data_IF_267400280315
#
_entry.id   IF_267400280315
#
_cell.length_a   1.000
_cell.length_b   1.000
_cell.length_c   1.000
_cell.angle_alpha   90.00
_cell.angle_beta   90.00
_cell.angle_gamma   90.00
#
_symmetry.space_group_name_H-M   'P 1'
#
loop_
_entity.id
_entity.type
_entity.pdbx_description
1 polymer ?
#
# COMPACT_ATOMS: atom_id res chain seq x y z
N UNK A 1 4.11 -0.05 -11.71
CA UNK A 1 2.82 -0.02 -11.32
C UNK A 1 2.98 -1.09 -10.36
N UNK A 2 1.75 -1.23 -9.11
CA UNK A 2 2.03 -2.20 -8.47
C UNK A 2 0.51 -2.03 -7.82
N UNK A 3 -0.25 -3.42 -7.92
CA UNK A 3 -1.91 -3.18 -7.80
C UNK A 3 -1.87 -4.33 -6.30
N UNK A 4 -2.51 -3.78 -5.47
CA UNK A 4 -3.17 -4.56 -4.03
C UNK A 4 -4.30 -5.37 -4.54
N UNK A 5 -4.63 -6.52 -4.61
CA UNK A 5 -6.12 -6.95 -4.73
C UNK A 5 -7.17 -6.24 -4.09
N UNK A 6 -6.83 -6.18 -2.62
CA UNK A 6 -8.27 -6.06 -1.83
C UNK A 6 -8.75 -4.46 -1.57
N UNK A 7 -7.69 -3.55 -1.85
CA UNK A 7 -7.68 -2.02 -1.56
C UNK A 7 -7.85 -1.44 -2.77
N UNK A 8 -7.99 -2.76 -3.85
CA UNK A 8 -7.48 -1.98 -5.34
C UNK A 8 -7.06 -0.50 -5.45
N UNK A 9 -5.96 0.00 -4.57
CA UNK A 9 -4.99 0.56 -5.14
C UNK A 9 -3.66 0.74 -5.48
N UNK A 10 -3.32 1.32 -6.39
CA UNK A 10 -2.24 1.34 -7.29
C UNK A 10 -1.13 2.67 -6.74
N UNK A 11 0.59 2.14 -6.79
CA UNK A 11 1.03 3.33 -6.73
C UNK A 11 2.13 3.55 -7.96
N UNK A 12 2.47 4.18 -8.35
CA UNK A 12 3.45 4.36 -9.44
C UNK A 12 5.07 4.41 -8.85
N UNK A 13 5.76 3.58 -9.49
CA UNK A 13 7.27 3.95 -9.64
C UNK A 13 7.68 3.76 -10.54
N UNK A 14 8.61 4.66 -10.22
CA UNK A 14 9.60 5.98 -11.96
C UNK A 14 10.71 4.85 -11.62
N UNK A 15 10.82 3.96 -12.79
CA UNK A 15 11.98 3.60 -13.28
C UNK A 15 13.00 4.51 -14.52
N UNK A 16 12.73 5.76 -14.55
CA UNK A 16 13.41 6.48 -15.55
C UNK A 16 15.06 6.62 -15.50
N UNK A 17 15.35 6.86 -14.20
CA UNK A 17 16.41 6.82 -13.42
C UNK A 17 16.67 8.39 -13.03
N UNK A 18 14.92 9.14 -12.33
CA UNK A 18 15.15 10.08 -11.96
C UNK A 18 15.11 9.97 -10.49
N UNK A 19 15.70 11.02 -9.78
CA UNK A 19 15.99 10.70 -8.30
C UNK A 19 14.82 10.69 -7.12
N UNK A 20 15.04 10.25 -6.24
CA UNK A 20 13.79 10.58 -5.19
C UNK A 20 13.68 12.19 -4.70
N UNK A 21 12.54 12.60 -4.99
CA UNK A 21 12.53 13.54 -4.58
C UNK A 21 13.30 14.13 -2.69
N UNK A 22 13.48 15.50 -2.87
CA UNK A 22 13.84 15.44 -1.48
C UNK A 22 12.95 16.57 -0.26
N UNK A 23 12.97 16.62 1.02
CA UNK A 23 12.82 17.26 1.80
C UNK A 23 10.70 17.67 1.90
N UNK A 24 10.46 15.77 0.98
CA UNK A 24 8.70 16.08 1.08
C UNK A 24 8.47 16.34 2.56
N UNK A 25 7.08 17.47 2.71
CA UNK A 25 6.81 17.20 3.70
C UNK A 25 7.42 18.79 4.37
N UNK A 26 8.63 18.93 4.24
CA UNK A 26 9.00 20.20 4.28
C UNK A 26 8.84 21.29 4.14
N UNK A 27 9.48 22.61 4.45
CA UNK A 27 9.61 23.69 3.34
C UNK A 27 10.27 23.72 2.45
N UNK A 28 9.88 24.22 1.13
CA UNK A 28 10.76 24.10 0.17
C UNK A 28 10.87 22.76 -0.86
N UNK A 29 9.99 21.52 -0.33
CA UNK A 29 9.94 20.54 -1.35
C UNK A 29 8.68 20.08 -1.04
N UNK A 30 8.18 18.97 -2.07
CA UNK A 30 6.75 18.54 -2.48
C UNK A 30 5.93 18.00 -1.03
N UNK A 31 4.49 18.08 -1.24
CA UNK A 31 3.53 17.69 -0.13
C UNK A 31 4.00 15.87 -0.20
N UNK A 32 3.54 15.60 1.35
CA UNK A 32 3.70 14.21 0.99
C UNK A 32 2.81 13.41 0.29
N UNK A 33 2.45 12.48 -0.04
CA UNK A 33 1.62 11.27 -0.98
C UNK A 33 1.33 10.04 0.41
N UNK A 34 0.18 9.56 0.16
CA UNK A 34 -0.50 8.62 0.72
C UNK A 34 0.23 7.52 0.51
N UNK A 35 1.11 7.02 -0.50
CA UNK A 35 1.74 5.65 -0.82
C UNK A 35 3.10 6.48 -0.59
N UNK A 36 3.47 7.61 -0.85
CA UNK A 36 5.07 8.38 -0.69
C UNK A 36 5.05 8.30 -2.17
N UNK A 37 6.25 8.83 -2.73
CA UNK A 37 7.17 8.71 -3.70
C UNK A 37 8.15 7.53 -4.31
N UNK A 38 7.66 6.72 -5.08
CA UNK A 38 8.78 5.71 -5.32
C UNK A 38 9.60 5.56 -6.87
N UNK A 39 10.99 5.51 -6.81
CA UNK A 39 11.91 5.07 -7.55
C UNK A 39 12.10 3.53 -7.80
N UNK A 40 12.14 3.04 -8.94
CA UNK A 40 12.55 1.63 -9.27
C UNK A 40 14.07 1.49 -9.74
N UNK A 41 14.85 1.11 -9.82
CA UNK A 41 16.31 0.56 -10.31
C UNK A 41 16.44 -1.56 -10.00
N UNK A 42 16.78 -1.54 -11.37
CA UNK A 42 17.48 -2.86 -10.99
C UNK A 42 19.15 -2.83 -10.44
N UNK A 43 18.82 -3.90 -9.34
CA UNK A 43 20.80 -3.97 -8.33
C UNK A 43 21.63 -4.80 -8.93
N UNK A 44 20.82 -5.99 -9.79
CA UNK A 44 21.14 -7.38 -10.32
C UNK A 44 20.22 -7.79 -11.35
N UNK A 45 20.66 -8.53 -12.15
CA UNK A 45 19.85 -9.06 -13.18
C UNK A 45 18.61 -9.83 -12.64
N UNK A 46 17.89 -10.38 -11.57
CA UNK A 46 17.40 -10.89 -11.02
C UNK A 46 16.39 -9.84 -9.73
N UNK A 47 16.97 -8.85 -9.16
CA UNK A 47 16.65 -7.91 -7.96
C UNK A 47 16.11 -6.90 -8.34
N UNK A 48 15.00 -6.09 -8.43
CA UNK A 48 14.38 -4.89 -8.71
C UNK A 48 14.37 -4.56 -7.36
N UNK A 49 15.07 -3.08 -7.08
CA UNK A 49 14.59 -2.48 -6.06
C UNK A 49 14.07 -1.38 -5.71
N UNK A 50 13.06 -1.25 -5.05
CA UNK A 50 11.89 0.51 -4.91
C UNK A 50 12.12 0.84 -3.69
N UNK A 51 12.71 2.15 -3.85
CA UNK A 51 12.84 3.14 -2.79
C UNK A 51 11.68 4.25 -2.76
N UNK A 52 11.05 4.20 -1.68
CA UNK A 52 9.92 5.23 -1.39
C UNK A 52 10.42 5.78 0.13
N UNK A 53 9.97 7.15 -0.23
CA UNK A 53 10.26 8.52 0.40
C UNK A 53 9.05 9.20 0.63
N UNK A 54 8.42 9.61 1.96
CA UNK A 54 7.41 11.03 1.81
C UNK A 54 5.93 10.45 2.07
N UNK A 55 5.81 9.46 2.87
CA UNK A 55 4.75 8.59 2.92
C UNK A 55 4.10 9.91 4.14
N UNK A 56 2.65 9.57 3.77
CA UNK A 56 1.73 10.22 5.08
C UNK A 56 2.17 9.86 6.29
N UNK A 57 2.14 10.84 7.20
CA UNK A 57 2.47 10.51 8.84
C UNK A 57 1.39 9.65 9.67
N UNK A 58 -0.22 10.19 9.02
CA UNK A 58 -1.62 9.56 9.11
C UNK A 58 -1.64 8.09 8.78
N UNK A 59 -0.39 7.30 8.30
CA UNK A 59 -0.55 5.97 7.52
C UNK A 59 -0.07 5.21 8.50
N UNK A 60 -0.07 3.96 8.48
CA UNK A 60 1.01 2.65 9.57
C UNK A 60 1.65 1.99 8.12
N UNK A 61 2.86 1.61 8.70
CA UNK A 61 3.53 1.19 7.59
C UNK A 61 2.80 -0.22 7.25
N UNK A 62 2.18 -0.61 8.37
CA UNK A 62 1.58 -2.51 8.47
C UNK A 62 0.66 -2.31 9.23
N UNK A 63 -0.02 -3.64 9.09
CA UNK A 63 -1.65 -3.97 9.84
C UNK A 63 -1.43 -3.84 11.64
N UNK A 64 -0.42 -4.12 11.98
CA UNK A 64 0.38 -3.94 12.77
C UNK A 64 0.29 -2.90 13.73
N UNK A 65 0.11 -1.72 13.43
CA UNK A 65 0.02 -0.46 13.33
C UNK A 65 1.94 0.02 13.92
N UNK A 66 2.38 -0.13 13.31
CA UNK A 66 4.14 0.41 13.33
C UNK A 66 3.67 1.54 12.55
N UNK A 67 4.38 2.86 13.24
CA UNK A 67 3.95 4.32 13.09
C UNK A 67 5.44 5.04 11.97
N UNK A 68 5.35 5.42 11.39
CA UNK A 68 6.06 5.99 10.37
C UNK A 68 6.45 7.99 10.56
N UNK A 69 7.26 8.56 10.24
CA UNK A 69 7.39 9.52 10.44
C UNK A 69 7.33 9.93 8.79
N UNK A 70 7.29 11.01 8.37
CA UNK A 70 7.31 11.81 6.68
C UNK A 70 8.52 11.63 6.29
N UNK A 71 9.61 11.80 7.23
CA UNK A 71 11.10 11.46 6.76
C UNK A 71 11.68 9.75 6.58
N UNK A 72 10.70 8.80 6.76
CA UNK A 72 10.63 7.55 6.17
C UNK A 72 11.01 6.96 5.45
N UNK A 73 12.46 5.99 4.80
CA UNK A 73 12.27 5.53 3.71
C UNK A 73 12.34 3.75 3.66
N UNK A 74 11.30 4.00 2.79
CA UNK A 74 11.00 2.37 2.90
C UNK A 74 11.96 1.86 1.55
N UNK A 75 12.33 0.59 1.96
CA UNK A 75 13.54 -0.23 0.69
C UNK A 75 12.61 -1.58 0.77
N UNK A 76 12.25 -1.57 -0.87
CA UNK A 76 11.82 -3.00 -1.22
C UNK A 76 12.38 -3.62 -1.93
N UNK A 77 12.92 -4.48 -1.68
CA UNK A 77 14.06 -5.99 -2.84
C UNK A 77 13.06 -6.99 -3.32
N UNK A 78 12.49 -7.02 -4.70
CA UNK A 78 11.89 -8.24 -5.16
C UNK A 78 12.92 -8.82 -6.10
N UNK A 79 13.17 -10.07 -5.21
CA UNK A 79 14.31 -11.07 -6.19
C UNK A 79 13.61 -12.41 -6.52
N UNK A 80 14.21 -12.15 -8.24
CA UNK A 80 12.83 -13.53 -8.73
C UNK A 80 13.99 -14.64 -8.74
N UNK A 81 13.71 -15.63 -7.92
CA UNK A 81 14.73 -16.99 -7.53
C UNK A 81 14.89 -17.98 -8.51
N UNK A 82 13.63 -17.85 -9.47
CA UNK A 82 13.30 -18.70 -11.10
C UNK A 82 12.55 -18.40 -11.15
N UNK A 83 11.61 -18.81 -12.39
CA UNK A 83 10.74 -18.84 -13.20
C UNK A 83 9.05 -18.62 -12.55
N UNK A 84 9.02 -19.07 -11.71
CA UNK A 84 7.92 -19.49 -10.57
C UNK A 84 8.10 -18.86 -9.40
N UNK A 85 8.92 -18.54 -8.62
CA UNK A 85 8.88 -17.87 -7.44
C UNK A 85 9.74 -16.50 -7.15
N UNK A 86 9.57 -15.25 -6.37
CA UNK A 86 9.79 -13.84 -5.88
C UNK A 86 9.96 -14.16 -4.74
N UNK A 87 11.05 -13.83 -3.84
CA UNK A 87 11.17 -13.43 -2.81
C UNK A 87 10.85 -11.68 -2.72
N UNK A 88 10.55 -11.34 -1.67
CA UNK A 88 10.26 -9.96 -1.24
C UNK A 88 10.49 -9.83 -0.17
N UNK A 89 11.60 -8.33 0.33
CA UNK A 89 11.72 -8.22 1.82
C UNK A 89 11.76 -6.77 1.43
N UNK A 90 10.83 -5.98 2.58
CA UNK A 90 10.62 -5.18 3.08
C UNK A 90 11.52 -4.40 4.47
N UNK A 91 12.29 -3.14 3.92
CA UNK A 91 12.96 -2.52 5.05
C UNK A 91 12.79 -1.24 5.22
N UNK A 92 12.29 -0.94 6.28
CA UNK A 92 11.86 0.58 6.80
C UNK A 92 13.00 1.08 7.65
N UNK A 93 13.66 1.82 7.08
CA UNK A 93 14.40 3.37 7.41
C UNK A 93 13.99 4.57 8.36
N UNK A 94 13.64 4.74 9.60
CA UNK A 94 13.21 6.09 9.97
C UNK A 94 13.25 6.59 11.52
N UNK A 95 14.59 6.92 11.33
CA UNK A 95 15.38 7.66 12.21
C UNK A 95 14.58 8.21 13.75
N UNK A 96 13.47 8.72 13.20
CA UNK A 96 12.50 9.25 14.45
C UNK A 96 11.85 8.46 14.74
N UNK A 97 11.33 7.45 14.67
CA UNK A 97 10.82 6.08 15.38
C UNK A 97 11.59 4.75 16.12
N UNK A 98 12.41 4.81 15.35
CA UNK A 98 13.58 3.22 15.56
C UNK A 98 14.91 3.82 15.43
N UNK A 99 15.48 2.90 16.23
CA UNK A 99 17.01 3.50 16.57
C UNK A 99 18.32 2.79 15.42
N UNK A 100 17.51 1.85 14.38
CA UNK A 100 18.27 1.70 13.24
C UNK A 100 17.25 0.57 12.34
N UNK A 101 17.54 0.67 10.79
CA UNK A 101 17.05 0.09 9.80
C UNK A 101 16.06 -1.07 10.18
N UNK A 102 15.15 -2.03 9.57
CA UNK A 102 14.91 -3.48 10.51
C UNK A 102 13.98 -3.28 9.38
N UNK A 103 13.72 -5.30 9.17
CA UNK A 103 13.32 -5.83 7.83
C UNK A 103 11.79 -5.43 8.85
N UNK A 104 10.33 -4.96 8.10
CA UNK A 104 9.14 -5.46 8.44
C UNK A 104 8.55 -6.16 7.77
N UNK A 105 8.66 -6.07 6.50
CA UNK A 105 8.30 -7.74 6.19
C UNK A 105 8.66 -8.65 4.90
N UNK A 106 8.98 -9.80 5.17
CA UNK A 106 9.60 -11.19 3.63
C UNK A 106 8.47 -11.92 3.27
N UNK A 107 8.27 -11.66 2.37
CA UNK A 107 7.25 -12.52 1.87
C UNK A 107 8.08 -13.53 0.35
N UNK A 108 7.80 -14.92 0.65
CA UNK A 108 7.91 -15.56 -0.54
C UNK A 108 6.53 -15.60 -1.42
N UNK A 109 6.30 -15.40 -2.96
CA UNK A 109 5.37 -15.36 -3.72
C UNK A 109 5.73 -16.67 -4.95
N UNK A 110 4.86 -17.74 -4.94
CA UNK A 110 4.52 -18.24 -6.09
C UNK A 110 3.48 -18.20 -7.21
N UNK A 111 4.44 -18.24 -8.29
CA UNK A 111 3.61 -18.02 -9.52
C UNK A 111 2.45 -19.37 -9.93
N UNK A 112 1.48 -18.83 -9.75
CA UNK A 112 0.15 -19.72 -10.03
C UNK A 112 -0.46 -19.53 -11.06
N UNK A 113 -0.49 -20.24 -12.21
CA UNK A 113 -1.18 -20.12 -13.78
C UNK A 113 -2.95 -20.11 -13.49
N UNK A 114 -3.35 -18.90 -14.07
CA UNK A 114 -4.63 -18.83 -13.90
C UNK A 114 -5.51 -19.79 -14.07
N UNK A 115 -5.12 -20.85 -15.00
CA UNK A 115 -5.76 -22.17 -14.77
C UNK A 115 -5.89 -22.77 -14.21
N UNK A 116 -4.97 -22.45 -12.93
CA UNK A 116 -4.54 -23.54 -11.94
C UNK A 116 -4.88 -22.24 -10.55
N UNK A 117 -5.39 -21.64 -10.56
CA UNK A 117 -5.75 -20.46 -9.51
C UNK A 117 -7.22 -20.86 -8.89
N UNK A 118 -7.52 -21.08 -7.68
CA UNK A 118 -8.81 -22.01 -7.67
C UNK A 118 -9.45 -20.17 -6.83
N UNK A 119 -8.59 -19.36 -6.77
CA UNK A 119 -9.68 -18.13 -6.76
C UNK A 119 -10.07 -17.41 -8.35
N UNK A 120 -9.13 -17.63 -9.16
CA UNK A 120 -9.84 -17.19 -10.49
C UNK A 120 -11.09 -17.85 -11.07
N UNK A 121 -11.84 -18.74 -10.35
CA UNK A 121 -12.86 -19.25 -10.93
C UNK A 121 -13.82 -18.34 -10.13
N UNK A 122 -14.18 -17.66 -8.43
CA UNK A 122 -14.56 -17.36 -7.64
C UNK A 122 -14.38 -15.82 -7.93
N UNK A 123 -13.02 -15.08 -8.30
CA UNK A 123 -13.07 -13.49 -8.09
C UNK A 123 -11.90 -13.77 -9.71
N UNK A 124 -12.55 -12.50 -10.92
CA UNK A 124 -12.10 -12.47 -11.68
C UNK A 124 -10.90 -11.90 -11.35
N UNK A 125 -9.65 -11.93 -12.40
CA UNK A 125 -8.25 -11.30 -12.01
C UNK A 125 -8.28 -9.75 -12.35
N UNK A 126 -9.26 -9.29 -13.02
CA UNK A 126 -9.54 -7.63 -12.72
C UNK A 126 -11.19 -7.21 -12.56
N UNK A 127 -11.06 -7.42 -11.52
CA UNK A 127 -12.56 -7.42 -11.12
C UNK A 127 -12.43 -5.73 -10.00
N UNK A 128 -12.55 -4.89 -11.00
CA UNK A 128 -12.92 -3.49 -10.89
C UNK A 128 -13.74 -3.60 -9.84
N UNK A 129 -13.54 -3.60 -8.87
CA UNK A 129 -14.86 -2.83 -7.42
C UNK A 129 -14.68 -1.73 -8.01
N UNK A 130 -15.63 -1.03 -9.45
CA UNK A 130 -15.79 0.01 -9.70
C UNK A 130 -17.02 0.61 -8.44
N UNK A 131 -16.34 1.61 -7.52
CA UNK A 131 -17.41 2.23 -6.60
C UNK A 131 -17.72 3.05 -7.15
N UNK A 132 -19.13 2.48 -7.67
CA UNK A 132 -20.15 3.24 -8.46
C UNK A 132 -21.28 3.97 -7.33
N UNK A 133 -21.36 5.73 -7.37
CA UNK A 133 -22.34 5.94 -6.47
C UNK A 133 -23.46 5.39 -6.09
N UNK A 134 -24.12 5.06 -6.81
CA UNK A 134 -24.84 4.11 -6.14
C UNK A 134 -25.10 2.80 -5.29
N UNK A 135 -23.52 2.09 -5.51
CA UNK A 135 -23.36 1.04 -4.36
C UNK A 135 -22.90 1.83 -3.29
N UNK A 136 -22.03 3.22 -3.00
CA UNK A 136 -21.42 3.44 -2.23
C UNK A 136 -22.92 4.15 -1.48
N UNK A 137 -23.87 4.73 -1.82
CA UNK A 137 -25.06 5.07 -1.26
C UNK A 137 -25.62 4.15 -0.78
N UNK A 138 -25.78 2.95 -1.26
CA UNK A 138 -26.23 1.46 -0.66
C UNK A 138 -25.98 1.37 0.13
N UNK A 139 -24.14 1.05 0.42
CA UNK A 139 -23.63 0.86 1.62
C UNK A 139 -23.38 1.56 2.74
N UNK A 140 -23.64 3.04 1.92
CA UNK A 140 -24.20 3.71 3.53
C UNK A 140 -25.27 3.95 4.00
N UNK A 141 -26.21 3.78 3.44
CA UNK A 141 -27.63 3.39 4.23
C UNK A 141 -27.94 2.05 4.88
N UNK A 142 -26.76 1.10 4.65
CA UNK A 142 -27.28 -0.63 5.59
C UNK A 142 -26.21 -0.50 6.20
N UNK A 143 -25.05 -0.19 6.11
CA UNK A 143 -23.93 -0.85 6.53
C UNK A 143 -23.44 0.71 7.75
N UNK A 144 -23.32 1.63 7.07
CA UNK A 144 -21.69 2.52 7.23
C UNK A 144 -22.51 4.19 7.64
N UNK A 145 -24.39 4.06 7.49
CA UNK A 145 -24.82 5.30 8.39
C UNK A 145 -24.81 5.28 9.21
N UNK A 146 -24.25 7.11 9.63
CA UNK A 146 -24.06 6.81 10.88
C UNK A 146 -24.77 6.81 11.74
N UNK A 147 -25.00 6.38 12.79
CA UNK A 147 -26.36 5.83 13.99
C UNK A 147 -27.19 7.24 14.21
N UNK A 148 -28.23 7.59 13.61
CA UNK A 148 -29.22 8.74 14.44
C UNK A 148 -28.79 8.82 15.92
N UNK A 149 -28.72 10.42 16.08
CA UNK A 149 -28.80 10.78 17.25
C UNK A 149 -29.57 9.95 17.96
N UNK A 150 -31.67 9.99 17.86
CA UNK A 150 -32.22 9.55 18.27
C UNK A 150 -32.42 7.93 18.53
N UNK A 151 -31.35 7.33 17.50
CA UNK A 151 -31.03 5.61 17.96
C UNK A 151 -30.02 5.71 19.22
N UNK A 152 -28.89 6.46 18.98
CA UNK A 152 -27.90 6.44 19.84
C UNK A 152 -28.50 6.75 21.46
N UNK A 153 -29.52 7.51 21.82
CA UNK A 153 -30.12 7.83 22.86
C UNK A 153 -31.44 6.45 23.34
N UNK A 154 -31.77 5.60 22.46
CA UNK A 154 -32.62 4.96 22.57
C UNK A 154 -34.10 5.27 22.70
N UNK A 155 -34.32 6.76 22.62
CA UNK A 155 -35.78 7.95 22.65
C UNK A 155 -36.41 7.63 21.28
N UNK A 156 -37.60 6.33 21.05
CA UNK A 156 -37.96 6.37 20.07
C UNK A 156 -39.53 7.94 20.49
N UNK A 157 -38.95 8.20 19.38
CA UNK A 157 -40.08 10.15 19.22
C UNK A 157 -41.54 9.18 18.98
N UNK A 158 -42.46 9.42 20.22
CA UNK A 158 -43.85 8.97 19.80
C UNK A 158 -44.50 9.59 18.33
#
# INVERSE_FOLDING_TARGET
MILENFAKVWREVWTDGRPLPQNVGHKGGPSTMYFGYSVGHWEADNTFVVDTVGMDDKTWVDRRGYPHSIDAHVIERYTRIDHNHLNVTETLDDPAYYTKPFVIAKAEYKWIPFQDNPAAATVPFSAELVCIPSEAIEYMRLIAAPADEDTATGEKKK
#
